data_IF_397922365253
#
_entry.id   IF_397922365253
#
_cell.length_a   1.000
_cell.length_b   1.000
_cell.length_c   1.000
_cell.angle_alpha   90.00
_cell.angle_beta   90.00
_cell.angle_gamma   90.00
#
_symmetry.space_group_name_H-M   'P 1'
#
loop_
_entity.id
_entity.type
_entity.pdbx_description
1 polymer ?
#
# COMPACT_ATOMS: atom_id res chain seq x y z
N UNK A 1 17.13 -5.55 -47.51
CA UNK A 1 16.25 -5.66 -46.58
C UNK A 1 15.92 -6.41 -45.80
N UNK A 2 16.15 -7.73 -45.99
CA UNK A 2 15.60 -9.23 -44.97
C UNK A 2 16.15 -8.77 -43.77
N UNK A 3 18.10 -8.63 -43.65
CA UNK A 3 18.57 -8.54 -42.50
C UNK A 3 18.26 -7.70 -41.53
N UNK A 4 17.63 -6.35 -42.41
CA UNK A 4 16.98 -5.03 -41.70
C UNK A 4 15.89 -5.37 -40.43
N UNK A 5 15.15 -6.29 -41.16
CA UNK A 5 13.95 -6.93 -40.53
C UNK A 5 14.30 -7.70 -39.55
N UNK A 6 15.02 -8.39 -39.37
CA UNK A 6 15.72 -9.46 -38.51
C UNK A 6 16.49 -8.75 -37.01
N UNK A 7 17.25 -7.90 -37.82
CA UNK A 7 17.98 -6.82 -36.38
C UNK A 7 16.67 -6.05 -35.49
N UNK A 8 15.63 -5.71 -36.73
CA UNK A 8 14.21 -5.02 -35.56
C UNK A 8 13.39 -5.83 -34.50
N UNK A 9 13.68 -7.43 -35.15
CA UNK A 9 12.47 -7.82 -34.01
C UNK A 9 14.15 -8.55 -33.24
N UNK A 10 15.32 -8.61 -33.28
CA UNK A 10 16.00 -8.55 -32.18
C UNK A 10 16.18 -7.76 -31.02
N UNK A 11 16.32 -6.21 -31.32
CA UNK A 11 16.10 -5.17 -30.83
C UNK A 11 14.70 -5.19 -30.21
N UNK A 12 13.52 -5.90 -30.38
CA UNK A 12 12.59 -5.65 -30.06
C UNK A 12 12.10 -6.33 -28.87
N UNK A 13 13.02 -7.70 -29.08
CA UNK A 13 13.31 -8.93 -28.12
C UNK A 13 14.20 -8.87 -26.86
N UNK A 14 15.08 -7.99 -27.44
CA UNK A 14 16.36 -7.33 -26.61
C UNK A 14 16.28 -6.55 -25.25
N UNK A 15 14.91 -5.55 -25.45
CA UNK A 15 14.20 -4.95 -24.71
C UNK A 15 13.40 -5.51 -23.68
N UNK A 16 13.42 -6.46 -23.39
CA UNK A 16 12.82 -7.41 -22.76
C UNK A 16 13.71 -8.00 -21.73
N UNK A 17 15.14 -7.21 -20.71
CA UNK A 17 15.55 -7.70 -20.22
C UNK A 17 16.05 -6.09 -19.19
N UNK A 18 14.77 -5.86 -18.96
CA UNK A 18 15.14 -5.03 -17.71
C UNK A 18 13.94 -5.82 -16.80
N UNK A 19 14.59 -6.42 -15.77
CA UNK A 19 13.67 -7.12 -14.77
C UNK A 19 13.51 -6.34 -13.95
N UNK A 20 12.46 -5.53 -13.73
CA UNK A 20 11.72 -4.85 -13.35
C UNK A 20 10.99 -5.77 -12.19
N UNK A 21 10.33 -5.71 -10.38
CA UNK A 21 9.93 -6.57 -9.96
C UNK A 21 8.92 -6.71 -10.67
N UNK A 22 8.79 -7.72 -10.14
CA UNK A 22 7.34 -8.61 -10.61
C UNK A 22 6.68 -9.07 -9.35
N UNK A 23 5.53 -8.43 -8.89
CA UNK A 23 4.55 -9.06 -7.92
C UNK A 23 3.66 -9.77 -8.58
N UNK A 24 3.80 -10.62 -7.40
CA UNK A 24 3.09 -12.29 -7.99
C UNK A 24 2.25 -11.96 -6.81
N UNK A 25 1.81 -11.24 -5.49
CA UNK A 25 1.00 -11.43 -4.33
C UNK A 25 0.74 -9.85 -4.13
N UNK A 26 -0.44 -9.53 -4.29
CA UNK A 26 -0.66 -8.26 -3.76
C UNK A 26 -1.48 -8.65 -2.49
N UNK A 27 -1.96 -8.37 -1.55
CA UNK A 27 -3.41 -8.39 -0.46
C UNK A 27 -3.72 -7.69 0.52
N UNK A 28 -4.65 -6.96 1.00
CA UNK A 28 -4.97 -5.93 1.83
C UNK A 28 -5.82 -6.55 3.08
N UNK A 29 -5.71 -6.75 3.84
CA UNK A 29 -6.45 -7.74 4.87
C UNK A 29 -6.56 -6.19 5.76
N UNK A 30 -8.29 -6.33 6.02
CA UNK A 30 -8.69 -5.22 7.16
C UNK A 30 -8.61 -6.14 8.94
N UNK A 31 -8.23 -5.52 9.62
CA UNK A 31 -7.96 -6.21 11.35
C UNK A 31 -8.62 -4.63 12.20
N UNK A 32 -8.34 -5.06 13.73
CA UNK A 32 -8.62 -4.68 14.30
C UNK A 32 -8.17 -2.91 14.13
N UNK A 33 -8.73 -1.66 14.13
CA UNK A 33 -8.26 -0.10 13.83
C UNK A 33 -7.23 0.11 12.82
N UNK A 34 -6.74 -1.09 12.18
CA UNK A 34 -5.85 -1.22 11.37
C UNK A 34 -5.76 -1.81 10.32
N UNK A 35 -5.37 -1.72 8.87
CA UNK A 35 -5.48 -2.43 7.23
C UNK A 35 -3.78 -2.73 7.41
N UNK A 36 -3.52 -3.98 7.45
CA UNK A 36 -2.43 -4.95 6.80
C UNK A 36 -2.45 -5.34 5.26
N UNK A 37 -0.76 -4.79 4.68
CA UNK A 37 -0.77 -5.06 3.21
C UNK A 37 0.28 -6.01 3.24
N UNK A 38 0.15 -6.64 2.15
CA UNK A 38 1.30 -7.89 1.82
C UNK A 38 1.02 -8.06 0.82
N UNK A 39 2.28 -8.10 0.54
CA UNK A 39 3.26 -8.51 -1.30
C UNK A 39 3.88 -9.41 -0.76
N UNK A 40 4.57 -10.18 -2.16
CA UNK A 40 5.29 -10.98 -2.59
C UNK A 40 5.93 -10.78 -3.37
N UNK A 41 7.28 -11.20 -4.20
CA UNK A 41 7.64 -10.46 -5.64
C UNK A 41 8.44 -11.91 -6.00
N UNK A 42 8.79 -12.27 -6.99
CA UNK A 42 9.28 -13.18 -7.89
C UNK A 42 10.98 -12.65 -7.89
N UNK A 43 11.20 -11.20 -8.58
CA UNK A 43 12.11 -10.93 -8.68
C UNK A 43 12.44 -9.58 -8.54
N UNK A 44 13.79 -9.17 -7.82
CA UNK A 44 13.72 -7.76 -7.47
C UNK A 44 15.33 -6.94 -7.72
N UNK A 45 16.21 -7.45 -8.89
CA UNK A 45 17.48 -7.58 -9.42
C UNK A 45 17.41 -6.07 -9.43
N UNK A 46 16.48 -5.06 -9.52
CA UNK A 46 17.10 -3.71 -10.06
C UNK A 46 15.84 -2.60 -9.09
N UNK A 47 14.97 -3.38 -8.04
CA UNK A 47 14.28 -2.45 -7.04
C UNK A 47 15.44 -1.78 -6.06
N UNK A 48 14.74 -0.68 -6.01
CA UNK A 48 15.51 0.02 -4.54
C UNK A 48 14.41 -0.07 -3.45
N UNK A 49 13.38 0.06 -3.63
CA UNK A 49 12.43 0.16 -2.51
C UNK A 49 11.13 -0.04 -3.24
N UNK A 50 9.93 -0.09 -2.13
CA UNK A 50 8.53 0.02 -2.56
C UNK A 50 7.71 1.44 -1.49
N UNK A 51 7.16 1.67 -1.93
CA UNK A 51 6.65 2.76 -1.71
C UNK A 51 5.00 2.71 -1.79
N UNK A 52 4.25 2.43 -0.15
CA UNK A 52 2.95 2.51 -0.10
C UNK A 52 1.96 3.30 -0.29
N UNK A 53 0.96 3.02 -1.60
CA UNK A 53 0.26 4.42 -1.41
C UNK A 53 -1.17 3.98 -1.33
N UNK A 54 -2.38 5.00 -1.15
CA UNK A 54 -3.58 5.06 -0.22
C UNK A 54 -4.12 6.42 -0.95
N UNK A 55 -5.47 5.68 -1.34
CA UNK A 55 -6.12 7.09 -2.07
C UNK A 55 -7.81 7.01 -0.98
N UNK A 56 -8.45 7.48 -1.69
CA UNK A 56 -9.89 7.65 -0.84
C UNK A 56 -11.07 7.79 -1.94
N UNK A 57 -10.43 7.75 -3.24
CA UNK A 57 -11.43 8.49 -4.43
C UNK A 57 -10.77 7.28 -5.87
N UNK A 58 -9.37 6.40 -5.87
CA UNK A 58 -8.81 5.49 -6.45
C UNK A 58 -8.14 6.55 -7.19
N UNK A 59 -8.27 7.76 -7.37
CA UNK A 59 -7.35 8.92 -8.54
C UNK A 59 -6.27 9.50 -7.50
N UNK A 60 -6.00 9.80 -6.97
CA UNK A 60 -5.55 10.79 -6.12
C UNK A 60 -4.80 10.22 -4.64
N UNK A 61 -3.54 9.16 -4.83
CA UNK A 61 -2.66 8.47 -4.03
C UNK A 61 -1.73 9.60 -3.66
N UNK A 62 -1.26 9.01 -2.38
CA UNK A 62 -0.95 9.50 -1.33
C UNK A 62 0.14 8.87 -0.73
N UNK A 63 1.17 9.04 -0.61
CA UNK A 63 2.70 8.00 -0.17
C UNK A 63 2.18 7.96 2.21
N UNK A 64 1.94 6.94 1.89
CA UNK A 64 1.77 6.31 3.07
C UNK A 64 2.75 5.73 4.26
N UNK A 65 3.63 4.97 3.51
CA UNK A 65 4.99 4.88 3.44
C UNK A 65 6.36 4.01 2.93
N UNK A 66 7.03 3.70 3.34
CA UNK A 66 8.22 2.74 2.29
C UNK A 66 8.85 1.89 3.01
N UNK A 67 9.14 1.07 2.22
CA UNK A 67 9.72 -0.54 2.22
C UNK A 67 10.97 -0.44 1.44
N UNK A 68 12.18 -0.65 2.35
CA UNK A 68 13.36 -1.18 1.46
C UNK A 68 13.05 -2.31 1.18
N UNK A 69 13.83 -3.26 0.05
CA UNK A 69 14.09 -4.24 -0.13
C UNK A 69 15.08 -4.98 0.86
N UNK A 70 14.07 -6.07 1.10
CA UNK A 70 15.12 -7.38 1.77
C UNK A 70 15.32 -8.34 1.07
N UNK A 71 15.89 -9.55 2.07
CA UNK A 71 16.36 -10.90 1.89
C UNK A 71 15.52 -11.64 1.33
N UNK A 72 13.98 -11.40 1.49
CA UNK A 72 12.95 -12.39 1.60
C UNK A 72 11.80 -12.73 1.01
N UNK A 73 11.97 -11.57 -0.38
CA UNK A 73 10.62 -11.34 -1.36
C UNK A 73 9.45 -11.59 -0.66
N UNK A 74 9.22 -11.05 0.56
CA UNK A 74 7.60 -11.53 1.22
C UNK A 74 7.86 -9.85 2.41
N UNK A 75 6.89 -9.50 1.89
CA UNK A 75 6.45 -7.80 3.01
C UNK A 75 5.46 -7.90 3.35
N UNK A 76 5.58 -6.69 4.45
CA UNK A 76 4.18 -6.65 5.25
C UNK A 76 4.56 -4.88 5.52
N UNK A 77 2.96 -4.05 5.02
CA UNK A 77 2.94 -2.88 5.73
C UNK A 77 1.80 -2.82 6.52
N UNK A 78 1.89 -1.90 7.43
CA UNK A 78 0.98 -2.01 8.34
C UNK A 78 0.40 -0.19 8.74
N UNK A 79 -0.90 -0.01 8.05
CA UNK A 79 -1.38 1.03 8.00
C UNK A 79 -2.79 1.47 9.38
N UNK A 80 -2.52 1.69 10.02
CA UNK A 80 -3.06 2.26 11.63
C UNK A 80 -3.32 3.90 11.36
N UNK A 81 -3.57 4.73 10.40
CA UNK A 81 -4.03 5.98 10.65
C UNK A 81 -5.14 5.97 9.54
N UNK A 82 -5.70 5.19 9.73
CA UNK A 82 -7.68 5.24 8.92
C UNK A 82 -8.41 6.16 9.62
N UNK A 83 -8.10 7.00 10.52
CA UNK A 83 -9.21 7.56 11.19
C UNK A 83 -10.07 6.99 11.97
N UNK A 84 -11.36 7.02 12.06
CA UNK A 84 -12.74 6.72 12.90
C UNK A 84 -13.79 6.27 11.94
N UNK A 85 -13.63 6.72 10.42
CA UNK A 85 -14.60 6.62 9.46
C UNK A 85 -14.32 5.71 8.71
N UNK A 86 -15.35 4.70 8.55
CA UNK A 86 -15.81 3.41 7.52
C UNK A 86 -15.42 3.60 6.11
N UNK A 87 -14.38 4.49 5.67
CA UNK A 87 -14.38 4.82 4.80
C UNK A 87 -13.85 3.83 3.70
N UNK A 88 -14.16 4.01 2.47
CA UNK A 88 -13.31 2.64 1.24
C UNK A 88 -12.39 3.19 0.93
N UNK A 89 -10.76 2.74 1.03
CA UNK A 89 -9.23 3.24 0.93
C UNK A 89 -9.12 2.14 -0.14
N UNK A 90 -8.31 2.60 -0.97
CA UNK A 90 -7.98 2.11 -2.11
C UNK A 90 -6.01 1.88 -2.36
N UNK A 91 -5.61 0.76 -1.92
CA UNK A 91 -4.03 0.99 -1.75
C UNK A 91 -3.41 0.47 -2.83
N UNK A 92 -2.14 1.15 -3.25
CA UNK A 92 -1.41 0.02 -4.45
C UNK A 92 -0.16 0.48 -3.61
N UNK A 93 0.82 -1.12 -4.69
CA UNK A 93 2.54 -0.58 -4.49
C UNK A 93 2.98 0.33 -5.92
N UNK A 94 3.92 1.29 -4.96
CA UNK A 94 4.69 1.63 -6.06
C UNK A 94 6.25 1.34 -5.91
N UNK A 95 6.90 0.53 -7.29
CA UNK A 95 8.26 -0.02 -7.13
C UNK A 95 9.15 1.02 -7.68
N UNK A 96 10.04 1.11 -6.80
CA UNK A 96 11.35 2.13 -7.22
C UNK A 96 12.32 1.58 -7.61
N UNK A 97 12.49 1.71 -8.56
CA UNK A 97 13.97 1.10 -9.13
C UNK A 97 15.02 1.83 -9.01
N UNK A 98 16.46 1.15 -9.27
CA UNK A 98 17.88 1.96 -8.71
C UNK A 98 18.10 2.94 -9.89
N UNK A 99 17.67 2.79 -11.13
CA UNK A 99 17.86 3.76 -12.14
C UNK A 99 16.81 4.66 -12.10
N UNK A 100 15.65 5.00 -10.90
CA UNK A 100 14.96 5.98 -10.86
C UNK A 100 13.78 5.83 -11.81
N UNK A 101 13.46 4.45 -12.30
CA UNK A 101 12.31 4.34 -12.81
C UNK A 101 11.40 3.90 -11.85
N UNK A 102 9.56 4.33 -12.07
CA UNK A 102 8.86 3.85 -11.17
C UNK A 102 8.22 3.05 -11.67
N UNK A 103 6.85 2.33 -11.09
CA UNK A 103 6.45 1.14 -11.71
C UNK A 103 4.90 1.10 -10.35
N UNK A 104 3.78 1.19 -10.82
CA UNK A 104 2.82 1.38 -9.82
C UNK A 104 1.86 -0.28 -10.09
N UNK A 105 1.34 -0.56 -9.06
CA UNK A 105 0.40 -1.61 -9.29
C UNK A 105 -0.80 -1.30 -9.91
N UNK A 106 -1.84 -2.43 -9.90
CA UNK A 106 -3.16 -2.22 -9.95
C UNK A 106 -3.68 -1.80 -7.83
N UNK A 107 -4.69 -0.85 -7.92
CA UNK A 107 -5.12 -0.51 -6.71
C UNK A 107 -6.03 -2.26 -6.06
N UNK A 108 -5.99 -2.01 -4.87
CA UNK A 108 -6.83 -2.69 -4.20
C UNK A 108 -7.74 -1.76 -3.45
N UNK A 109 -8.89 -2.21 -3.38
CA UNK A 109 -9.96 -1.31 -2.56
C UNK A 109 -10.42 -2.54 -1.22
N UNK A 110 -10.31 -1.82 -0.04
CA UNK A 110 -10.26 -2.40 1.25
C UNK A 110 -11.18 -1.56 1.89
N UNK A 111 -12.16 -2.04 2.87
CA UNK A 111 -13.04 -1.21 3.80
C UNK A 111 -12.59 -1.23 5.32
N UNK A 112 -12.23 -0.76 6.31
CA UNK A 112 -11.61 -1.02 7.48
C UNK A 112 -11.88 -1.88 8.40
N UNK A 113 -11.83 -2.36 9.28
CA UNK A 113 -12.84 -2.66 10.42
C UNK A 113 -12.24 -2.02 11.61
N UNK A 114 -12.73 -0.86 12.17
CA UNK A 114 -12.85 0.30 13.09
C UNK A 114 -14.05 -0.43 14.64
N UNK A 115 -13.44 0.13 15.27
CA UNK A 115 -14.28 -0.60 16.77
C UNK A 115 -14.67 0.79 17.53
N UNK A 116 -16.14 1.14 16.82
CA UNK A 116 -16.59 2.41 17.12
C UNK A 116 -16.70 2.97 18.58
N UNK A 117 -15.98 2.37 19.68
CA UNK A 117 -16.45 2.85 21.08
C UNK A 117 -15.50 3.51 21.70
N UNK A 118 -15.52 4.82 21.77
CA UNK A 118 -15.30 5.82 22.58
C UNK A 118 -15.22 4.81 24.00
N UNK A 119 -13.86 5.04 24.45
CA UNK A 119 -14.15 4.47 26.00
C UNK A 119 -14.40 5.38 27.18
N UNK A 120 -15.87 4.66 27.43
CA UNK A 120 -16.59 5.25 27.89
C UNK A 120 -16.29 6.05 29.58
N UNK A 121 -14.83 5.43 29.95
CA UNK A 121 -14.36 6.26 31.21
C UNK A 121 -13.86 7.53 31.63
N UNK A 122 -13.92 8.12 30.02
CA UNK A 122 -14.20 10.16 30.19
C UNK A 122 -15.18 10.09 30.96
N UNK A 123 -16.78 9.88 30.14
CA UNK A 123 -18.00 10.41 30.81
C UNK A 123 -18.53 10.23 31.83
N UNK A 124 -18.23 8.80 32.49
CA UNK A 124 -18.43 8.50 33.88
C UNK A 124 -18.03 9.48 34.59
N UNK A 125 -16.28 10.30 34.48
CA UNK A 125 -15.91 11.24 35.32
C UNK A 125 -16.76 12.67 35.39
N UNK A 126 -17.19 12.90 33.90
CA UNK A 126 -17.92 14.57 33.94
C UNK A 126 -19.20 14.13 34.08
N UNK A 127 -20.31 13.13 34.81
CA UNK A 127 -21.41 12.67 34.71
C UNK A 127 -21.19 12.92 36.17
N UNK A 128 -20.52 12.77 36.99
CA UNK A 128 -20.22 13.15 38.61
C UNK A 128 -20.25 14.96 38.72
N UNK A 129 -19.57 15.30 38.07
CA UNK A 129 -19.56 17.13 38.20
C UNK A 129 -20.93 17.53 37.58
N UNK A 130 -21.42 16.95 36.92
CA UNK A 130 -23.12 17.94 35.69
C UNK A 130 -24.10 17.02 37.08
N UNK A 131 -23.86 16.43 37.27
CA UNK A 131 -25.10 16.05 38.59
C UNK A 131 -24.94 16.75 39.95
N UNK A 132 -23.44 17.23 40.39
CA UNK A 132 -23.22 18.21 41.31
C UNK A 132 -23.91 19.46 40.91
N UNK A 133 -23.87 20.04 39.27
CA UNK A 133 -24.39 21.20 39.09
C UNK A 133 -25.55 21.78 39.41
N UNK A 134 -26.81 20.44 39.50
CA UNK A 134 -28.11 20.84 39.23
C UNK A 134 -28.93 20.62 41.01
N UNK A 135 -27.93 20.35 42.17
CA UNK A 135 -28.02 20.68 44.27
C UNK A 135 -28.06 22.12 44.04
#
# INVERSE_FOLDING_TARGET
MKIFKILVIIVAFFSFLYANAVIVEWKAEPAQDKIVLHWKTSSEDNVRKFVVERSTDNKHFTDIGEVAKGPGFQYEFVDNNLGKFKTLFYYRLRVVNKDGTVQSNDSLPVIPNISSIPNISSMTRTWGSIKALFR
#
